data_IF_591796802920
#
_entry.id   IF_591796802920
#
_cell.length_a   1.000
_cell.length_b   1.000
_cell.length_c   1.000
_cell.angle_alpha   90.00
_cell.angle_beta   90.00
_cell.angle_gamma   90.00
#
_symmetry.space_group_name_H-M   'P 1'
#
loop_
_entity.id
_entity.type
_entity.pdbx_description
1 polymer ?
#
# COMPACT_ATOMS: atom_id res chain seq x y z
N UNK A 1 25.49 -3.29 21.32
CA UNK A 1 25.01 -2.36 20.09
C UNK A 1 24.20 -1.36 20.19
N UNK A 2 24.19 -0.42 19.74
CA UNK A 2 22.73 0.78 19.97
C UNK A 2 22.04 -0.09 19.41
N UNK A 3 20.56 0.08 19.70
CA UNK A 3 19.64 -0.30 19.04
C UNK A 3 19.08 0.59 18.14
N UNK A 4 19.48 1.80 17.59
CA UNK A 4 19.71 3.17 16.68
C UNK A 4 20.99 3.00 15.99
N UNK A 5 20.74 2.50 14.27
CA UNK A 5 22.21 2.82 13.54
C UNK A 5 21.41 3.71 12.59
N UNK A 6 22.27 5.09 12.36
CA UNK A 6 21.87 6.21 11.42
C UNK A 6 23.07 5.91 9.80
N UNK A 7 22.52 5.58 9.29
CA UNK A 7 23.46 5.26 7.51
C UNK A 7 22.85 6.01 6.61
N UNK A 8 23.93 7.10 6.15
CA UNK A 8 23.31 7.31 4.86
C UNK A 8 21.61 7.78 4.71
N UNK A 9 21.28 8.56 5.74
CA UNK A 9 20.00 8.98 5.73
C UNK A 9 19.00 7.72 6.34
N UNK A 10 19.55 6.77 6.33
CA UNK A 10 18.63 5.61 6.83
C UNK A 10 18.16 5.50 8.48
N UNK A 11 17.21 5.24 9.01
CA UNK A 11 17.43 5.37 10.41
C UNK A 11 16.98 4.08 10.16
N UNK A 12 17.20 3.03 11.45
CA UNK A 12 17.20 1.56 12.00
C UNK A 12 16.96 1.39 13.32
N UNK A 13 15.99 0.73 13.75
CA UNK A 13 15.61 0.19 14.95
C UNK A 13 15.79 -1.14 15.41
N UNK A 14 16.32 -1.82 16.22
CA UNK A 14 16.77 -3.32 16.53
C UNK A 14 16.17 -3.85 17.62
N UNK A 15 15.05 -4.60 17.31
CA UNK A 15 14.56 -4.87 18.95
C UNK A 15 14.49 -6.59 18.78
N UNK A 16 15.55 -7.18 19.61
CA UNK A 16 15.44 -8.97 19.70
C UNK A 16 16.05 -9.20 18.16
N UNK A 17 14.89 -9.67 17.47
CA UNK A 17 14.81 -10.28 16.21
C UNK A 17 14.26 -9.41 15.25
N UNK A 18 14.44 -8.55 15.32
CA UNK A 18 13.43 -7.95 13.93
C UNK A 18 14.25 -6.07 14.00
N UNK A 19 14.45 -5.94 13.10
CA UNK A 19 14.77 -5.20 12.67
C UNK A 19 13.69 -3.87 12.04
N UNK A 20 13.55 -2.39 12.44
CA UNK A 20 12.66 -1.96 12.07
C UNK A 20 13.31 -0.33 11.12
N UNK A 21 12.99 -0.04 9.88
CA UNK A 21 13.06 1.16 9.40
C UNK A 21 12.31 2.66 10.33
N UNK A 22 12.75 3.09 10.92
CA UNK A 22 12.48 4.74 11.20
C UNK A 22 11.75 5.75 10.16
N UNK A 23 10.72 6.40 9.83
CA UNK A 23 10.38 6.62 8.96
C UNK A 23 9.61 7.79 9.67
N UNK A 24 9.74 8.65 9.31
CA UNK A 24 9.11 10.51 9.20
C UNK A 24 7.47 10.10 9.39
N UNK A 25 6.66 10.80 10.29
CA UNK A 25 5.35 10.51 10.39
C UNK A 25 4.86 11.76 9.94
N UNK A 26 4.17 12.06 8.61
CA UNK A 26 4.18 13.51 8.70
C UNK A 26 2.55 13.93 9.52
N UNK A 27 2.06 14.57 9.88
CA UNK A 27 0.96 15.24 9.77
C UNK A 27 0.01 15.73 8.27
N UNK A 28 -1.10 15.56 8.30
CA UNK A 28 -1.44 16.02 6.65
C UNK A 28 -1.65 17.77 7.42
N UNK A 29 -1.13 18.28 6.15
CA UNK A 29 -1.15 19.87 6.68
C UNK A 29 -2.33 20.39 6.48
N UNK A 30 -3.23 20.71 7.59
CA UNK A 30 -4.54 21.18 7.50
C UNK A 30 -4.95 22.84 7.15
N UNK A 31 -3.99 23.59 6.96
CA UNK A 31 -3.89 24.89 7.10
C UNK A 31 -4.33 25.14 5.48
N UNK A 32 -3.27 24.66 4.50
CA UNK A 32 -3.71 24.28 3.29
C UNK A 32 -4.88 24.21 3.05
N UNK A 33 -5.40 22.85 3.34
CA UNK A 33 -7.06 22.96 3.32
C UNK A 33 -8.18 23.24 3.73
N UNK A 34 -8.01 24.40 4.75
CA UNK A 34 -9.06 24.85 5.25
C UNK A 34 -9.10 26.46 4.56
N UNK A 35 -8.39 26.68 3.79
CA UNK A 35 -8.00 27.82 2.67
C UNK A 35 -8.25 27.75 0.96
N UNK A 36 -8.19 26.97 0.80
CA UNK A 36 -8.46 26.18 -0.99
C UNK A 36 -9.83 25.25 -1.42
N UNK A 37 -10.15 24.51 -0.59
CA UNK A 37 -11.83 24.02 -0.85
C UNK A 37 -12.61 24.80 -0.46
N UNK A 38 -14.00 25.17 -0.81
CA UNK A 38 -15.05 25.77 -1.12
C UNK A 38 -16.06 25.16 -0.02
N UNK A 39 -16.56 25.50 1.43
CA UNK A 39 -17.41 24.66 2.11
C UNK A 39 -18.88 23.57 1.19
N UNK A 40 -18.89 24.12 0.11
CA UNK A 40 -19.80 22.89 -0.80
C UNK A 40 -19.14 21.87 -1.65
N UNK A 41 -17.67 21.88 -1.86
CA UNK A 41 -16.54 20.68 -2.12
C UNK A 41 -15.57 19.82 -0.95
N UNK A 42 -15.84 20.82 -0.26
CA UNK A 42 -15.82 19.71 1.17
C UNK A 42 -16.68 18.98 1.44
N UNK A 43 -17.70 18.75 0.75
CA UNK A 43 -18.71 18.48 0.80
C UNK A 43 -18.58 17.22 -0.66
N UNK A 44 -17.80 16.49 -0.41
CA UNK A 44 -17.29 15.08 -1.31
C UNK A 44 -15.37 15.00 -1.08
N UNK A 45 -14.66 15.87 -1.13
CA UNK A 45 -13.21 15.64 -1.15
C UNK A 45 -12.39 16.96 -0.64
N UNK A 46 -11.69 16.02 0.27
CA UNK A 46 -10.09 17.20 1.33
C UNK A 46 -9.43 17.55 0.24
N UNK A 47 -8.98 18.37 0.40
CA UNK A 47 -7.57 19.38 0.34
C UNK A 47 -6.42 18.95 0.81
N UNK A 48 -6.84 17.50 1.88
CA UNK A 48 -5.80 17.03 3.23
C UNK A 48 -4.90 15.54 2.79
N UNK A 49 -5.30 15.15 1.58
CA UNK A 49 -4.99 13.98 1.46
C UNK A 49 -3.78 13.68 1.28
N UNK A 50 -2.87 15.19 0.92
CA UNK A 50 -2.07 15.89 0.40
C UNK A 50 -0.66 15.12 1.42
N UNK A 51 0.10 14.79 0.67
CA UNK A 51 1.78 14.45 1.00
C UNK A 51 2.53 13.54 2.26
N UNK A 52 2.39 12.27 1.76
CA UNK A 52 3.20 11.45 2.09
C UNK A 52 3.56 11.23 4.01
N UNK A 53 2.64 11.14 4.72
CA UNK A 53 2.47 10.68 6.13
C UNK A 53 1.81 9.28 6.17
N UNK A 54 1.17 9.15 7.47
CA UNK A 54 1.19 7.66 7.62
C UNK A 54 0.17 6.60 6.84
N UNK A 55 -0.06 6.52 5.55
CA UNK A 55 -0.62 5.49 4.42
C UNK A 55 -0.23 4.29 4.13
N UNK A 56 1.23 3.91 4.49
CA UNK A 56 1.77 3.00 4.89
C UNK A 56 0.75 2.13 5.98
N UNK A 57 0.86 2.61 6.99
CA UNK A 57 0.23 1.80 8.18
C UNK A 57 -1.51 1.81 8.02
N UNK A 58 -1.82 2.41 7.57
CA UNK A 58 -3.29 2.22 7.10
C UNK A 58 -3.34 1.15 5.93
N UNK A 59 -2.89 1.21 4.85
CA UNK A 59 -2.43 0.17 3.63
C UNK A 59 -1.60 -1.19 4.50
N UNK A 60 -0.99 -1.17 5.51
CA UNK A 60 -0.73 -2.29 6.26
C UNK A 60 -1.89 -3.29 7.24
N UNK A 61 -2.44 -1.95 8.06
CA UNK A 61 -3.43 -2.38 8.70
C UNK A 61 -4.70 -3.05 8.04
N UNK A 62 -5.24 -2.52 6.68
CA UNK A 62 -5.79 -2.74 5.77
C UNK A 62 -5.33 -4.63 5.31
N UNK A 63 -4.30 -4.46 5.00
CA UNK A 63 -3.70 -5.75 4.43
C UNK A 63 -3.52 -6.86 5.51
N UNK A 64 -3.27 -6.74 6.82
CA UNK A 64 -2.96 -7.45 7.95
C UNK A 64 -3.93 -8.84 8.02
N UNK A 65 -3.25 -9.93 7.99
CA UNK A 65 -3.93 -11.29 7.52
C UNK A 65 -4.50 -10.93 6.62
N UNK A 66 -4.28 -10.38 5.54
CA UNK A 66 -5.35 -10.54 4.13
C UNK A 66 -3.90 -10.98 3.00
N UNK A 67 -2.90 -10.01 3.02
CA UNK A 67 -1.88 -9.72 2.46
C UNK A 67 -0.13 -9.95 3.29
N UNK A 68 0.59 -10.54 2.42
CA UNK A 68 1.91 -10.55 3.25
C UNK A 68 2.36 -9.12 3.44
N UNK A 69 2.14 -8.54 4.17
CA UNK A 69 2.45 -6.71 4.32
C UNK A 69 3.68 -6.49 5.64
N UNK A 70 4.55 -5.28 5.64
CA UNK A 70 4.93 -5.43 6.58
C UNK A 70 4.49 -5.13 7.65
N UNK A 71 4.90 -4.93 8.71
CA UNK A 71 4.35 -4.85 10.24
C UNK A 71 5.08 -3.41 10.45
N UNK A 72 3.71 -2.21 10.78
CA UNK A 72 3.69 -0.87 10.93
C UNK A 72 3.12 -1.00 12.15
N UNK A 73 4.51 -0.10 13.13
CA UNK A 73 4.47 -0.24 15.05
C UNK A 73 4.17 1.72 15.36
N UNK A 74 3.77 2.75 15.76
CA UNK A 74 4.30 3.71 16.02
C UNK A 74 5.16 3.82 17.58
N UNK A 75 5.62 5.31 17.71
CA UNK A 75 6.50 5.57 19.12
C UNK A 75 6.10 5.09 20.19
N UNK A 76 4.54 5.19 20.00
CA UNK A 76 3.89 4.56 21.38
C UNK A 76 3.46 3.07 21.54
N UNK A 77 3.88 2.41 20.84
CA UNK A 77 3.49 0.60 20.58
C UNK A 77 5.25 0.03 20.50
N UNK A 78 6.35 1.29 20.95
CA UNK A 78 7.67 0.80 20.73
C UNK A 78 7.97 1.08 22.37
N UNK A 79 8.59 0.54 23.11
CA UNK A 79 9.41 0.59 24.56
C UNK A 79 10.77 1.68 24.11
N UNK A 80 10.15 2.76 23.92
CA UNK A 80 11.73 3.56 23.99
C UNK A 80 12.03 4.22 24.87
N UNK A 81 13.36 4.67 24.99
CA UNK A 81 13.79 5.63 26.18
C UNK A 81 13.65 6.94 25.94
N UNK A 82 13.76 7.79 26.77
CA UNK A 82 13.44 9.27 26.55
C UNK A 82 14.91 9.17 25.46
N UNK A 83 16.05 9.08 25.77
CA UNK A 83 17.27 9.40 25.10
C UNK A 83 17.05 8.61 23.51
N UNK A 84 16.45 7.47 23.34
CA UNK A 84 16.12 7.06 22.10
C UNK A 84 15.13 7.70 21.16
N UNK A 85 14.06 7.88 21.95
CA UNK A 85 13.13 9.09 21.63
C UNK A 85 13.66 10.59 20.87
N UNK A 86 14.63 11.43 21.96
CA UNK A 86 15.48 12.20 21.76
C UNK A 86 15.90 12.06 20.12
N UNK A 87 17.40 10.98 20.18
CA UNK A 87 17.61 11.12 18.94
C UNK A 87 17.57 10.20 18.18
N UNK A 88 16.01 10.28 18.14
CA UNK A 88 15.36 9.53 16.73
C UNK A 88 14.38 11.12 16.20
N UNK A 89 14.42 11.51 17.25
CA UNK A 89 13.41 13.24 17.17
C UNK A 89 14.41 14.14 16.06
N UNK A 90 15.71 14.04 16.75
CA UNK A 90 17.22 14.81 15.94
C UNK A 90 16.83 14.03 14.44
N UNK A 91 17.06 12.92 14.42
CA UNK A 91 17.20 12.00 13.35
C UNK A 91 16.26 11.96 12.11
N UNK A 92 14.90 12.05 12.47
CA UNK A 92 13.98 11.62 11.53
C UNK A 92 13.01 12.98 11.96
N UNK A 93 12.74 13.58 12.63
CA UNK A 93 11.61 14.67 13.19
C UNK A 93 10.84 14.09 14.32
N UNK A 94 9.67 15.57 14.73
CA UNK A 94 9.13 14.63 15.92
C UNK A 94 7.99 14.25 16.18
N UNK A 95 7.50 13.48 14.91
CA UNK A 95 6.55 12.06 14.78
C UNK A 95 7.10 11.22 13.76
N UNK A 96 7.37 10.03 14.14
CA UNK A 96 7.72 8.61 13.45
C UNK A 96 7.41 7.39 13.30
N UNK A 97 7.27 6.70 12.79
CA UNK A 97 6.58 5.19 12.72
C UNK A 97 8.14 4.13 12.49
N UNK A 98 7.50 3.11 12.52
CA UNK A 98 8.41 1.97 13.11
C UNK A 98 7.95 0.93 11.61
N UNK A 99 8.18 0.78 10.81
CA UNK A 99 8.24 -0.49 9.90
C UNK A 99 9.34 -1.26 9.54
N UNK A 100 8.55 -2.76 10.01
CA UNK A 100 9.41 -3.93 10.00
C UNK A 100 9.83 -4.10 8.31
N UNK A 101 11.57 -4.59 8.97
CA UNK A 101 12.73 -5.43 7.67
C UNK A 101 11.26 -6.31 7.20
N UNK A 102 11.34 -6.08 5.83
CA UNK A 102 10.72 -7.19 4.77
C UNK A 102 11.40 -8.53 4.79
N UNK A 103 12.87 -8.26 4.87
CA UNK A 103 13.57 -9.44 4.90
C UNK A 103 13.92 -10.03 6.20
N UNK A 104 13.47 -9.72 7.41
CA UNK A 104 13.51 -10.00 8.86
C UNK A 104 12.20 -11.17 8.22
N UNK A 105 11.11 -11.19 7.47
CA UNK A 105 10.03 -12.42 7.44
C UNK A 105 11.12 -13.73 7.34
N UNK A 106 10.10 -14.66 8.28
CA UNK A 106 10.26 -15.84 7.65
C UNK A 106 9.11 -16.46 6.78
N UNK A 107 8.89 -17.72 6.45
CA UNK A 107 7.55 -18.11 5.70
C UNK A 107 6.31 -18.51 6.90
N UNK A 108 7.07 -18.90 7.92
CA UNK A 108 6.06 -18.97 9.03
C UNK A 108 5.51 -17.68 9.40
N UNK A 109 6.23 -16.45 9.30
CA UNK A 109 5.29 -15.43 9.93
C UNK A 109 4.61 -14.85 8.47
N UNK A 110 3.97 -15.35 7.38
CA UNK A 110 3.35 -14.91 6.24
C UNK A 110 1.80 -15.21 6.45
N UNK A 111 1.27 -14.43 6.45
CA UNK A 111 -0.55 -15.27 5.97
C UNK A 111 -0.51 -15.94 5.08
N UNK A 112 0.26 -15.58 3.56
CA UNK A 112 0.25 -16.43 2.60
C UNK A 112 1.17 -17.19 2.21
N UNK A 113 1.60 -18.40 2.32
CA UNK A 113 2.51 -18.97 1.79
C UNK A 113 2.63 -19.38 0.43
N UNK A 114 1.67 -19.51 -0.67
CA UNK A 114 1.74 -20.04 -1.86
C UNK A 114 2.09 -18.08 -2.54
N UNK A 115 2.77 -18.21 -3.03
CA UNK A 115 3.63 -16.89 -3.97
C UNK A 115 2.48 -16.25 -4.98
N UNK A 116 1.45 -17.36 -5.79
CA UNK A 116 0.64 -16.81 -6.58
C UNK A 116 -0.34 -16.63 -5.94
N UNK A 117 -0.95 -17.21 -4.64
CA UNK A 117 -2.18 -16.51 -3.91
C UNK A 117 -1.67 -15.16 -3.49
N UNK A 118 -0.28 -14.80 -2.75
CA UNK A 118 -0.06 -13.93 -2.22
C UNK A 118 0.08 -12.48 -3.75
N UNK A 119 0.60 -12.79 -4.40
CA UNK A 119 0.42 -12.04 -5.57
C UNK A 119 -1.14 -11.84 -5.94
N UNK A 120 -1.83 -12.61 -5.92
CA UNK A 120 -2.98 -12.47 -6.53
C UNK A 120 -3.88 -11.14 -5.58
N UNK A 121 -3.69 -11.71 -4.13
CA UNK A 121 -4.08 -11.15 -2.83
C UNK A 121 -3.45 -9.54 -2.88
N UNK A 122 -2.25 -9.45 -2.99
CA UNK A 122 -1.62 -7.96 -3.52
C UNK A 122 -2.34 -7.20 -4.78
N UNK A 123 -2.72 -7.68 -5.26
CA UNK A 123 -2.94 -7.26 -7.01
C UNK A 123 -4.38 -6.56 -6.50
N UNK A 124 -5.51 -7.03 -5.75
CA UNK A 124 -6.84 -6.36 -4.99
C UNK A 124 -6.46 -5.97 -4.19
N UNK A 125 -5.74 -5.53 -3.08
CA UNK A 125 -5.42 -4.71 -2.11
C UNK A 125 -4.69 -3.55 -2.95
N UNK A 126 -3.79 -3.09 -3.85
CA UNK A 126 -2.88 -2.59 -4.67
C UNK A 126 -3.94 -1.63 -5.21
N UNK A 127 -5.34 -2.23 -5.84
CA UNK A 127 -6.05 -1.87 -6.80
C UNK A 127 -7.02 -1.23 -5.70
N UNK A 128 -7.33 -1.15 -4.75
CA UNK A 128 -8.16 -0.90 -3.74
C UNK A 128 -7.66 -0.03 -3.37
N UNK A 129 -6.45 0.30 -2.68
CA UNK A 129 -5.84 1.34 -2.14
C UNK A 129 -5.36 2.40 -3.29
N UNK A 130 -4.93 1.86 -4.85
CA UNK A 130 -4.67 2.49 -5.62
C UNK A 130 -2.94 2.91 -5.86
N UNK A 131 -2.58 1.77 -5.20
CA UNK A 131 -1.26 1.55 -4.90
C UNK A 131 -0.72 1.03 -6.34
N UNK A 132 -0.10 2.34 -6.98
CA UNK A 132 0.98 1.55 -8.24
C UNK A 132 1.72 0.70 -7.54
N UNK A 133 1.96 -0.06 -8.01
CA UNK A 133 3.04 -1.29 -7.72
C UNK A 133 4.26 -0.91 -8.45
N UNK A 134 5.06 -0.55 -7.87
CA UNK A 134 6.49 -0.08 -8.46
C UNK A 134 7.48 -1.15 -8.42
N UNK A 135 7.36 -2.34 -8.71
CA UNK A 135 8.36 -3.69 -8.62
C UNK A 135 8.72 -4.07 -7.72
N UNK A 136 9.56 -4.61 -7.44
CA UNK A 136 10.76 -5.14 -6.31
C UNK A 136 10.86 -3.84 -5.71
N UNK A 137 10.91 -2.79 -5.75
CA UNK A 137 11.46 -1.08 -4.68
C UNK A 137 9.98 -1.41 -3.73
N UNK A 138 9.09 -2.12 -3.67
CA UNK A 138 8.29 -2.41 -3.13
C UNK A 138 7.98 -3.17 -2.10
N UNK A 139 8.99 -4.47 -2.35
CA UNK A 139 8.40 -5.65 -2.10
C UNK A 139 9.75 -6.33 -2.10
N UNK A 140 9.72 -7.21 -0.65
CA UNK A 140 10.95 -8.22 -0.88
C UNK A 140 10.47 -9.76 -1.33
N UNK A 141 11.36 -10.51 -1.40
CA UNK A 141 11.13 -12.38 -1.48
C UNK A 141 11.31 -12.94 -0.34
N UNK A 142 10.97 -14.03 -0.10
CA UNK A 142 11.07 -14.83 1.18
C UNK A 142 10.70 -15.73 0.92
N UNK A 143 11.71 -16.36 0.60
CA UNK A 143 11.75 -17.91 -0.24
C UNK A 143 10.26 -18.06 -1.35
N UNK A 144 10.51 -16.94 -2.23
CA UNK A 144 9.73 -16.66 -3.33
C UNK A 144 8.24 -16.29 -2.98
N UNK A 145 8.02 -16.33 -1.68
CA UNK A 145 6.72 -15.52 -1.19
C UNK A 145 6.99 -13.74 -1.13
N UNK A 146 6.27 -13.32 -1.90
CA UNK A 146 6.19 -11.86 -1.74
C UNK A 146 5.97 -11.18 0.01
N UNK A 147 6.48 -9.83 0.05
CA UNK A 147 6.47 -9.36 1.39
C UNK A 147 6.58 -7.88 0.96
N UNK A 148 5.15 -6.83 0.94
CA UNK A 148 5.08 -5.76 0.37
C UNK A 148 5.16 -4.70 2.04
N UNK A 149 6.37 -3.85 1.48
CA UNK A 149 6.54 -2.97 2.47
C UNK A 149 6.89 -1.48 1.95
N UNK A 150 6.82 -1.15 0.83
CA UNK A 150 6.47 0.86 0.44
C UNK A 150 5.27 0.50 -0.11
N UNK A 151 4.44 1.22 0.16
CA UNK A 151 3.13 1.75 -0.06
C UNK A 151 3.03 3.40 -0.49
N UNK A 152 4.19 3.63 -1.08
CA UNK A 152 4.33 5.01 -1.20
C UNK A 152 3.52 6.24 -2.29
N UNK A 153 2.56 5.26 -3.16
CA UNK A 153 1.02 5.65 -3.74
C UNK A 153 -0.10 5.16 -3.27
N UNK A 154 0.10 4.60 -2.34
CA UNK A 154 -0.90 3.74 -2.11
C UNK A 154 -2.85 4.46 -1.67
N UNK A 155 -2.21 5.74 -1.80
CA UNK A 155 -3.71 6.39 -1.65
C UNK A 155 -3.75 7.83 -2.43
N UNK A 156 -3.11 7.85 -3.68
CA UNK A 156 -3.33 8.79 -4.45
C UNK A 156 -3.90 9.18 -4.96
N UNK A 157 -4.57 10.64 -4.62
CA UNK A 157 -6.31 10.75 -5.26
C UNK A 157 -5.97 11.32 -6.89
N UNK A 158 -4.98 10.96 -7.45
CA UNK A 158 -4.84 11.33 -8.59
C UNK A 158 -5.15 9.80 -9.92
N UNK A 159 -5.42 9.07 -8.85
CA UNK A 159 -5.87 7.63 -9.13
C UNK A 159 -6.67 7.15 -8.47
N UNK A 160 -7.70 7.73 -7.99
CA UNK A 160 -9.08 7.65 -7.61
C UNK A 160 -9.66 6.85 -8.45
N UNK A 161 -9.62 7.24 -9.70
CA UNK A 161 -10.42 6.88 -11.12
C UNK A 161 -9.83 5.31 -11.65
N UNK A 162 -10.37 4.74 -11.66
CA UNK A 162 -9.84 3.36 -12.02
C UNK A 162 -8.68 3.64 -13.28
N UNK A 163 -9.63 3.82 -14.64
CA UNK A 163 -8.87 4.53 -16.11
C UNK A 163 -7.21 5.53 -15.36
N UNK A 164 -7.68 6.32 -14.57
CA UNK A 164 -6.39 7.15 -14.44
C UNK A 164 -5.22 6.55 -13.57
N UNK A 165 -5.67 5.34 -13.03
CA UNK A 165 -4.54 4.46 -12.31
C UNK A 165 -4.10 3.42 -13.37
N UNK A 166 -4.88 2.78 -14.42
CA UNK A 166 -4.39 2.05 -15.62
C UNK A 166 -3.41 2.97 -16.35
N UNK A 167 -3.56 3.92 -16.94
CA UNK A 167 -2.92 5.09 -17.29
C UNK A 167 -1.33 5.30 -16.23
N UNK A 168 -1.59 5.33 -15.45
CA UNK A 168 -0.04 5.23 -14.32
C UNK A 168 0.21 3.90 -14.39
N UNK A 169 -0.35 3.03 -14.77
CA UNK A 169 0.39 1.17 -14.69
C UNK A 169 1.07 1.08 -16.30
N UNK A 170 0.58 1.99 -16.74
CA UNK A 170 1.13 1.40 -18.19
C UNK A 170 2.25 2.73 -18.75
N UNK A 171 2.00 4.12 -18.22
CA UNK A 171 3.31 4.96 -18.01
C UNK A 171 4.33 4.36 -17.30
N UNK A 172 4.54 3.62 -16.26
CA UNK A 172 5.80 3.48 -15.40
C UNK A 172 5.79 1.66 -16.78
N UNK A 173 5.12 1.07 -17.05
CA UNK A 173 5.82 0.04 -17.94
C UNK A 173 6.64 0.71 -19.36
N UNK A 174 6.09 1.70 -19.34
CA UNK A 174 6.71 2.17 -21.20
C UNK A 174 8.23 2.84 -20.79
N UNK A 175 8.13 3.20 -19.11
CA UNK A 175 9.18 3.63 -18.64
C UNK A 175 10.17 2.49 -18.26
N UNK A 176 9.59 1.32 -18.51
CA UNK A 176 10.82 0.41 -18.37
C UNK A 176 10.22 0.22 -16.85
N UNK A 177 9.68 0.36 -16.09
CA UNK A 177 9.56 0.03 -14.00
C UNK A 177 8.84 -0.96 -14.05
N UNK A 178 9.07 -2.18 -13.39
CA UNK A 178 8.33 -3.41 -13.37
C UNK A 178 7.19 -3.04 -12.62
N UNK A 179 5.48 -3.35 -12.97
CA UNK A 179 4.71 -3.68 -12.17
C UNK A 179 4.12 -5.22 -11.87
N UNK A 180 3.76 -5.63 -10.43
CA UNK A 180 3.35 -6.77 -10.34
C UNK A 180 2.10 -7.09 -11.02
N UNK A 181 1.08 -6.23 -10.88
CA UNK A 181 -0.38 -5.46 -11.53
C UNK A 181 -0.35 -6.32 -12.91
N UNK A 182 0.66 -5.49 -13.64
CA UNK A 182 0.19 -5.85 -15.11
C UNK A 182 1.18 -6.82 -15.47
N UNK A 183 2.46 -7.40 -14.88
CA UNK A 183 2.59 -9.10 -14.82
C UNK A 183 1.92 -10.02 -14.83
N UNK A 184 0.74 -9.09 -13.66
CA UNK A 184 -0.18 -10.78 -13.47
C UNK A 184 -1.31 -10.76 -14.49
N UNK A 185 -2.00 -9.62 -15.11
CA UNK A 185 -2.98 -9.98 -15.87
C UNK A 185 -1.81 -10.14 -17.07
N UNK A 186 -0.60 -9.73 -17.45
CA UNK A 186 -0.28 -10.38 -18.57
C UNK A 186 -0.03 -11.87 -19.27
N UNK A 187 -0.27 -12.60 -17.78
CA UNK A 187 -0.07 -14.13 -18.08
C UNK A 187 -1.30 -14.12 -17.42
N UNK A 188 -2.11 -14.13 -17.68
CA UNK A 188 -3.29 -14.09 -16.90
C UNK A 188 -3.88 -15.92 -17.35
N UNK A 189 -4.10 -16.74 -16.00
CA UNK A 189 -4.86 -18.59 -16.02
C UNK A 189 -6.34 -18.21 -15.41
N UNK A 190 -6.88 -19.51 -15.76
CA UNK A 190 -7.87 -19.74 -14.86
C UNK A 190 -7.71 -19.75 -13.03
N UNK A 191 -6.45 -20.37 -12.95
CA UNK A 191 -6.02 -20.18 -11.90
C UNK A 191 -5.86 -18.53 -11.12
N UNK A 192 -5.29 -17.62 -11.98
CA UNK A 192 -5.20 -16.24 -11.07
C UNK A 192 -6.72 -15.95 -11.45
N UNK A 193 -7.80 -16.50 -12.34
CA UNK A 193 -8.69 -15.85 -11.82
C UNK A 193 -9.47 -16.29 -10.90
N UNK A 194 -9.07 -17.77 -10.60
CA UNK A 194 -10.07 -17.97 -9.22
C UNK A 194 -9.58 -17.51 -7.69
N UNK A 195 -7.84 -17.05 -7.90
CA UNK A 195 -7.40 -16.24 -6.93
C UNK A 195 -8.24 -15.11 -6.91
N UNK A 196 -8.10 -14.28 -7.67
CA UNK A 196 -8.07 -12.71 -7.60
C UNK A 196 -9.90 -12.77 -6.64
N UNK A 197 -11.25 -13.53 -7.62
CA UNK A 197 -12.35 -14.23 -7.38
C UNK A 197 -12.44 -14.04 -5.74
N UNK A 198 -11.17 -15.06 -4.89
CA UNK A 198 -10.92 -15.30 -3.53
C UNK A 198 -10.98 -14.06 -2.72
N UNK A 199 -9.87 -13.61 -3.10
CA UNK A 199 -9.33 -12.21 -2.95
C UNK A 199 -9.78 -11.20 -2.89
N UNK A 200 -10.98 -10.51 -4.29
CA UNK A 200 -11.83 -9.44 -4.11
C UNK A 200 -12.91 -10.38 -2.95
N UNK A 201 -13.55 -11.25 -2.76
CA UNK A 201 -14.83 -11.74 -1.60
C UNK A 201 -13.70 -11.86 -0.23
N UNK A 202 -12.31 -11.69 0.12
CA UNK A 202 -11.99 -11.26 1.04
C UNK A 202 -12.16 -9.84 1.62
N UNK A 203 -11.68 -9.23 0.78
CA UNK A 203 -11.78 -7.73 1.02
C UNK A 203 -12.71 -6.94 0.68
N UNK A 204 -13.75 -7.18 0.07
CA UNK A 204 -15.67 -7.06 -0.24
C UNK A 204 -16.31 -7.28 1.43
N UNK A 205 -15.55 -8.21 2.26
CA UNK A 205 -16.18 -8.46 3.42
C UNK A 205 -15.54 -7.25 4.65
N UNK A 206 -15.06 -6.75 4.27
CA UNK A 206 -14.27 -5.53 5.61
C UNK A 206 -15.28 -4.66 5.75
N UNK A 207 -15.60 -5.00 7.02
CA UNK A 207 -16.60 -3.97 7.35
C UNK A 207 -16.81 -2.37 7.94
N UNK A 208 -17.41 -1.63 7.20
CA UNK A 208 -17.34 0.08 7.41
C UNK A 208 -16.18 0.17 8.58
N UNK A 209 -17.10 -0.45 10.04
CA UNK A 209 -16.59 -0.53 11.61
C UNK A 209 -15.14 -0.74 11.30
N UNK A 210 -14.08 -1.80 10.42
CA UNK A 210 -13.32 -1.74 10.76
C UNK A 210 -12.42 -1.36 9.91
N UNK A 211 -12.67 -0.51 8.78
CA UNK A 211 -12.07 0.88 7.82
C UNK A 211 -12.06 1.88 9.38
N UNK A 212 -13.12 2.12 9.92
CA UNK A 212 -13.21 3.34 10.75
C UNK A 212 -12.17 2.94 11.71
N UNK A 213 -12.00 1.84 12.66
CA UNK A 213 -11.15 1.46 13.40
C UNK A 213 -9.85 1.34 13.19
N UNK A 214 -9.22 0.92 11.80
CA UNK A 214 -7.73 0.90 11.18
C UNK A 214 -7.74 2.39 11.65
N UNK A 215 -8.86 3.61 10.49
CA UNK A 215 -8.21 5.19 10.62
C UNK A 215 -7.71 6.09 11.97
N UNK A 216 -8.41 4.96 12.96
CA UNK A 216 -8.50 5.68 14.39
C UNK A 216 -6.63 5.14 15.17
N UNK A 217 -6.98 4.08 14.83
CA UNK A 217 -5.47 3.56 15.26
C UNK A 217 -4.60 3.74 14.59
N UNK A 218 -4.34 4.29 13.38
CA UNK A 218 -3.67 4.63 12.44
C UNK A 218 -3.05 6.63 13.39
N UNK A 219 -3.49 6.88 13.66
CA UNK A 219 -3.72 8.16 14.65
C UNK A 219 -3.15 9.16 13.62
N UNK A 220 -3.73 9.03 12.27
CA UNK A 220 -3.38 10.14 11.54
C UNK A 220 -4.70 10.86 11.65
N UNK A 221 -4.93 12.02 11.47
CA UNK A 221 -6.14 13.29 11.29
C UNK A 221 -6.39 12.78 9.91
N UNK A 222 -6.94 11.57 9.26
CA UNK A 222 -7.79 11.79 8.09
C UNK A 222 -9.06 12.40 7.76
N UNK A 223 -9.11 12.91 6.86
CA UNK A 223 -11.16 13.35 6.99
C UNK A 223 -11.89 11.76 6.71
N UNK A 224 -12.54 12.26 7.06
CA UNK A 224 -13.86 10.97 6.98
C UNK A 224 -14.38 10.44 6.03
N UNK A 225 -14.00 11.37 4.65
CA UNK A 225 -14.43 10.68 3.35
C UNK A 225 -13.54 9.65 2.52
N UNK A 226 -12.04 9.84 3.54
CA UNK A 226 -11.11 8.68 3.07
C UNK A 226 -11.57 6.80 3.62
N UNK A 227 -12.15 7.33 5.00
CA UNK A 227 -13.07 5.76 5.18
C UNK A 227 -13.74 5.72 4.22
N UNK A 228 -14.63 6.56 3.89
CA UNK A 228 -15.79 6.30 2.42
C UNK A 228 -14.80 5.79 1.01
N UNK A 229 -13.90 6.91 0.87
CA UNK A 229 -12.98 6.46 -0.32
C UNK A 229 -12.66 5.16 -0.19
N UNK A 230 -12.37 4.16 0.50
CA UNK A 230 -11.37 3.01 1.02
C UNK A 230 -12.70 2.30 0.85
N UNK A 231 -13.77 2.31 1.62
CA UNK A 231 -14.65 1.74 1.19
C UNK A 231 -15.76 1.51 -0.19
N UNK A 232 -15.72 2.55 -0.46
CA UNK A 232 -16.39 2.71 -2.30
C UNK A 232 -15.20 1.93 -2.80
N UNK A 233 -13.64 1.68 -2.98
CA UNK A 233 -13.08 1.13 -3.97
C UNK A 233 -13.43 -0.31 -3.51
N UNK A 234 -13.36 -0.62 -2.30
CA UNK A 234 -13.68 -2.33 -1.67
C UNK A 234 -14.92 -2.38 -2.28
N UNK A 235 -15.85 -1.93 -2.10
CA UNK A 235 -17.39 -2.23 -3.05
C UNK A 235 -17.44 -2.26 -4.61
N UNK A 236 -16.08 -1.64 -5.19
CA UNK A 236 -16.15 -1.45 -6.67
C UNK A 236 -14.98 -2.57 -7.19
N UNK A 237 -14.23 -3.01 -6.23
CA UNK A 237 -12.58 -3.93 -6.59
C UNK A 237 -12.90 -4.78 -7.24
N UNK A 238 -14.52 -5.54 -7.28
CA UNK A 238 -14.74 -6.23 -8.90
C UNK A 238 -14.69 -5.97 -10.12
N UNK A 239 -15.32 -5.01 -10.29
CA UNK A 239 -15.48 -4.12 -11.68
C UNK A 239 -14.31 -3.32 -12.09
N UNK A 240 -13.15 -2.73 -11.11
CA UNK A 240 -12.01 -2.28 -10.90
C UNK A 240 -11.23 -3.63 -11.97
N UNK A 241 -11.42 -4.85 -11.13
CA UNK A 241 -10.21 -5.76 -11.64
C UNK A 241 -10.83 -6.36 -13.04
N UNK A 242 -12.25 -6.33 -13.50
CA UNK A 242 -12.61 -6.71 -14.67
C UNK A 242 -11.98 -5.70 -15.91
N UNK A 243 -12.24 -4.38 -15.47
CA UNK A 243 -12.27 -3.38 -16.18
C UNK A 243 -10.30 -3.57 -16.71
N UNK A 244 -9.23 -3.61 -15.16
CA UNK A 244 -7.84 -3.54 -15.56
C UNK A 244 -7.60 -4.89 -16.21
N UNK A 245 -8.28 -6.33 -16.57
CA UNK A 245 -7.74 -7.06 -16.73
C UNK A 245 -8.52 -7.02 -18.20
N UNK A 246 -9.64 -6.60 -18.82
CA UNK A 246 -9.97 -6.12 -19.84
C UNK A 246 -8.67 -4.86 -20.70
N UNK A 247 -8.04 -3.74 -20.09
CA UNK A 247 -6.91 -3.50 -20.54
C UNK A 247 -5.72 -3.79 -20.63
N UNK A 248 -5.15 -5.17 -20.26
CA UNK A 248 -3.90 -5.20 -20.29
C UNK A 248 -4.47 -7.22 -21.28
N UNK A 249 -5.25 -7.44 -21.06
CA UNK A 249 -5.54 -8.87 -22.07
C UNK A 249 -6.11 -8.74 -23.52
N UNK A 250 -6.21 -7.25 -23.72
CA UNK A 250 -6.46 -6.77 -25.45
C UNK A 250 -5.27 -6.57 -25.92
N UNK A 251 -3.72 -6.32 -25.26
CA UNK A 251 -2.44 -6.36 -25.99
C UNK A 251 -2.19 -7.68 -26.22
N UNK A 252 -2.79 -8.85 -25.30
CA UNK A 252 -2.27 -9.76 -26.12
C UNK A 252 -2.71 -10.84 -27.02
N UNK A 253 -3.80 -9.99 -27.58
CA UNK A 253 -4.73 -9.85 -28.87
C UNK A 253 -4.27 -9.36 -29.97
N UNK A 254 -4.20 -8.18 -29.60
CA UNK A 254 -3.58 -6.94 -31.28
C UNK A 254 -1.79 -7.83 -30.91
N UNK A 255 -1.11 -8.52 -30.03
CA UNK A 255 0.30 -8.50 -30.54
C UNK A 255 0.16 -9.98 -31.07
N UNK A 256 -0.61 -10.79 -31.35
CA UNK A 256 -1.01 -11.99 -31.84
C UNK A 256 -1.25 -12.39 -33.03
N UNK A 257 -2.36 -11.26 -33.68
CA UNK A 257 -2.50 -10.18 -34.85
C UNK A 257 -1.36 -9.79 -35.51
N UNK A 258 -0.62 -9.20 -35.39
CA UNK A 258 0.67 -8.57 -35.47
C UNK A 258 1.78 -10.03 -36.40
N UNK A 259 1.36 -11.10 -35.70
CA UNK A 259 2.88 -12.61 -36.20
C UNK A 259 1.45 -12.88 -37.28
N UNK A 260 0.32 -12.30 -37.66
CA UNK A 260 -0.63 -12.79 -38.89
C UNK A 260 -0.23 -11.86 -39.84
N UNK A 261 0.92 -11.07 -40.42
CA UNK A 261 1.25 -10.55 -41.85
C UNK A 261 2.64 -11.05 -42.69
#
# INVERSE_FOLDING_TARGET
>A
MSRIQIDQGTVTFKVKDATYYVKQNFAPSIQVFKAEVPYSKRKGIPETFFSNGPVERIVSLLGANRCNVVNVRLASDMDLTQEERDILTEAVGPDFYFSRSAYDYKPSDLPLKDPEIALGYQVVLDTIVRNWDDGERNMAWVEGIPVWYDFGASLDPRCQNVFRFILKLEEARNLGRVSSIVTYFMDYTRRRSQILKRAIATFSTIPNLEIRTILNIAKVEIPAYFGEYVANNIKQVSEDIDIIRGAFLRELVVGREGWIK
#
